data_IF_651815535163
#
_entry.id   IF_651815535163
#
_cell.length_a   1.000
_cell.length_b   1.000
_cell.length_c   1.000
_cell.angle_alpha   90.00
_cell.angle_beta   90.00
_cell.angle_gamma   90.00
#
_symmetry.space_group_name_H-M   'P 1'
#
loop_
_entity.id
_entity.type
_entity.pdbx_description
1 polymer ?
#
# COMPACT_ATOMS: atom_id res chain seq x y z
N UNK A 1 -13.86 28.91 -17.13
CA UNK A 1 -14.31 27.68 -16.45
C UNK A 1 -12.90 26.78 -16.30
N UNK A 2 -11.60 27.46 -16.38
CA UNK A 2 -10.57 26.40 -16.39
C UNK A 2 -9.67 26.37 -14.73
N UNK A 3 -10.27 27.32 -14.29
CA UNK A 3 -9.74 27.02 -12.95
C UNK A 3 -9.44 25.79 -12.52
N UNK A 4 -11.29 24.90 -12.17
CA UNK A 4 -11.11 24.20 -11.68
C UNK A 4 -10.12 22.64 -11.43
N UNK A 5 -9.93 22.20 -12.69
CA UNK A 5 -9.03 21.41 -13.24
C UNK A 5 -7.24 21.35 -12.59
N UNK A 6 -6.71 22.75 -12.68
CA UNK A 6 -5.41 22.46 -12.23
C UNK A 6 -5.32 22.27 -10.57
N UNK A 7 -6.68 22.77 -10.33
CA UNK A 7 -6.90 22.60 -8.81
C UNK A 7 -7.01 20.76 -7.95
N UNK A 8 -7.81 20.23 -9.09
CA UNK A 8 -8.14 18.94 -8.97
C UNK A 8 -6.52 17.82 -9.20
N UNK A 9 -5.73 18.69 -10.20
CA UNK A 9 -4.76 17.75 -10.82
C UNK A 9 -3.66 17.99 -9.79
N UNK A 10 -3.17 19.08 -9.28
CA UNK A 10 -2.29 18.94 -7.89
C UNK A 10 -2.64 18.32 -7.10
N UNK A 11 -3.79 18.25 -6.22
CA UNK A 11 -4.12 17.39 -5.15
C UNK A 11 -4.01 15.88 -5.98
N UNK A 12 -3.80 15.37 -6.58
CA UNK A 12 -4.04 14.06 -7.43
C UNK A 12 -2.16 13.67 -7.31
N UNK A 13 -1.57 14.86 -7.82
CA UNK A 13 0.01 14.53 -7.67
C UNK A 13 0.35 14.61 -6.65
N UNK A 14 0.18 15.44 -5.63
CA UNK A 14 0.55 15.70 -3.75
C UNK A 14 0.11 13.82 -3.70
N UNK A 15 -1.27 13.53 -3.53
CA UNK A 15 -1.48 12.42 -3.22
C UNK A 15 -0.63 10.97 -2.88
N UNK A 16 -0.54 10.90 -5.11
CA UNK A 16 0.59 10.12 -5.40
C UNK A 16 2.17 10.01 -4.87
N UNK A 17 2.58 10.86 -4.56
CA UNK A 17 3.98 11.38 -4.05
C UNK A 17 3.83 11.26 -2.86
N UNK A 18 3.00 11.37 -1.99
CA UNK A 18 2.86 11.32 -0.72
C UNK A 18 2.44 9.38 0.00
N UNK A 19 2.04 8.73 -1.37
CA UNK A 19 1.82 7.26 -1.45
C UNK A 19 3.03 6.49 -1.69
N UNK A 20 3.68 6.92 -2.32
CA UNK A 20 4.94 6.51 -2.48
C UNK A 20 6.06 6.53 -1.74
N UNK A 21 6.20 7.50 -0.95
CA UNK A 21 6.94 8.16 0.19
C UNK A 21 6.69 6.98 1.12
N UNK A 22 5.77 6.80 1.81
CA UNK A 22 5.05 5.95 2.40
C UNK A 22 5.33 4.69 2.59
N UNK A 23 4.79 4.50 1.12
CA UNK A 23 5.30 2.91 0.89
C UNK A 23 6.56 2.38 0.63
N UNK A 24 7.71 3.36 0.59
CA UNK A 24 8.78 3.45 0.55
C UNK A 24 9.43 2.99 2.12
N UNK A 25 9.25 4.38 2.85
CA UNK A 25 8.82 4.12 4.43
C UNK A 25 9.07 2.47 4.81
N UNK A 26 7.83 2.62 4.55
CA UNK A 26 7.42 0.87 4.96
C UNK A 26 7.95 -0.16 4.44
N UNK A 27 8.05 -0.48 3.51
CA UNK A 27 8.72 -1.16 2.49
C UNK A 27 10.98 -1.47 3.25
N UNK A 28 11.26 -0.20 3.91
CA UNK A 28 12.96 -0.10 4.23
C UNK A 28 12.76 -0.55 5.40
N UNK A 29 11.54 -1.13 5.94
CA UNK A 29 11.23 -1.35 7.37
C UNK A 29 11.31 0.21 8.86
N UNK A 30 11.46 1.36 7.88
CA UNK A 30 11.53 2.35 8.94
C UNK A 30 9.88 2.59 9.60
N UNK A 31 8.82 1.94 9.20
CA UNK A 31 7.65 1.91 9.62
C UNK A 31 7.57 0.48 10.18
N UNK A 32 7.04 0.41 11.24
CA UNK A 32 6.65 -1.36 11.72
C UNK A 32 5.38 -1.15 10.88
N UNK A 33 5.36 -2.76 10.79
CA UNK A 33 4.03 -3.20 10.27
C UNK A 33 3.74 -4.34 10.48
N UNK A 34 2.37 -4.88 10.70
CA UNK A 34 1.97 -6.75 11.23
C UNK A 34 1.95 -7.12 9.72
N UNK A 35 2.21 -8.29 9.61
CA UNK A 35 2.39 -8.95 8.61
C UNK A 35 0.54 -8.86 7.97
N UNK A 36 -0.49 -9.02 8.34
CA UNK A 36 -1.58 -9.08 7.95
C UNK A 36 -1.81 -7.80 7.51
N UNK A 37 -1.61 -7.08 8.12
CA UNK A 37 -0.89 -5.12 7.68
C UNK A 37 -0.55 -5.07 6.40
N UNK A 38 0.85 -5.75 6.26
CA UNK A 38 1.54 -5.63 4.93
C UNK A 38 0.48 -5.95 3.97
N UNK A 39 -0.01 -7.08 3.88
CA UNK A 39 -0.55 -7.95 3.10
C UNK A 39 -1.67 -7.32 2.30
N UNK A 40 -2.54 -6.64 3.20
CA UNK A 40 -3.62 -5.90 2.92
C UNK A 40 -3.32 -4.54 2.56
N UNK A 41 -1.73 -3.29 3.02
CA UNK A 41 -1.41 -2.55 2.26
C UNK A 41 -0.24 -2.96 0.46
N UNK A 42 -0.78 -3.90 0.40
CA UNK A 42 0.15 -4.25 -0.47
C UNK A 42 -0.97 -4.68 -1.34
N UNK A 43 -2.06 -5.36 -1.60
CA UNK A 43 -3.35 -5.56 -2.00
C UNK A 43 -3.88 -3.91 -2.36
N UNK A 44 -4.01 -3.30 -1.46
CA UNK A 44 -4.29 -1.53 -2.32
C UNK A 44 -2.92 -1.28 -2.89
N UNK A 45 -1.72 -1.07 -2.83
CA UNK A 45 -1.12 -1.34 -3.92
C UNK A 45 -1.20 -1.66 -4.97
N UNK A 46 -1.91 -2.92 -5.15
CA UNK A 46 -2.11 -3.68 -6.32
C UNK A 46 -3.55 -3.06 -7.06
N UNK A 47 -4.46 -2.80 -6.14
CA UNK A 47 -5.25 -2.01 -6.88
C UNK A 47 -5.05 -0.33 -7.49
N UNK A 48 -4.05 0.32 -6.83
CA UNK A 48 -3.64 1.52 -7.08
C UNK A 48 -2.89 1.02 -8.21
N UNK A 49 -2.36 0.54 -8.91
CA UNK A 49 -1.48 0.31 -9.74
C UNK A 49 -2.33 -0.73 -11.21
N UNK A 50 -2.54 -1.49 -10.74
CA UNK A 50 -3.22 -2.64 -12.29
C UNK A 50 -4.63 -1.68 -11.75
N UNK A 51 -5.59 -1.65 -11.32
CA UNK A 51 -7.29 -1.73 -11.00
C UNK A 51 -7.65 -2.54 -10.47
N UNK A 52 -8.90 -3.38 -11.41
CA UNK A 52 -9.71 -4.14 -10.68
C UNK A 52 -9.34 -5.70 -10.82
N UNK A 53 -8.58 -6.48 -10.02
CA UNK A 53 -8.48 -7.67 -10.36
C UNK A 53 -9.05 -8.70 -11.57
N UNK A 54 -8.27 -9.24 -12.24
CA UNK A 54 -9.22 -9.74 -13.30
C UNK A 54 -8.28 -11.06 -13.61
N UNK A 55 -9.04 -12.03 -13.14
CA UNK A 55 -8.18 -13.66 -13.21
C UNK A 55 -7.89 -13.95 -14.57
N UNK A 56 -8.35 -13.53 -15.57
CA UNK A 56 -8.06 -13.55 -17.14
C UNK A 56 -7.24 -13.40 -17.52
N UNK A 57 -6.49 -11.63 -17.08
CA UNK A 57 -5.32 -11.31 -16.56
C UNK A 57 -4.25 -11.20 -16.01
N UNK A 58 -4.63 -10.95 -14.85
CA UNK A 58 -3.60 -11.30 -13.64
C UNK A 58 -3.48 -12.75 -13.30
N UNK A 59 -2.72 -13.98 -13.84
CA UNK A 59 -2.14 -14.91 -13.36
C UNK A 59 -1.27 -15.11 -12.09
N UNK A 60 -0.94 -15.86 -11.18
CA UNK A 60 -0.16 -16.20 -10.05
C UNK A 60 1.36 -15.92 -11.12
N UNK A 61 2.03 -15.49 -10.40
CA UNK A 61 3.21 -14.49 -10.57
C UNK A 61 4.04 -13.23 -11.29
N UNK A 62 2.15 -12.35 -11.81
CA UNK A 62 2.18 -11.16 -12.27
C UNK A 62 2.94 -10.47 -11.36
N UNK A 63 3.10 -10.72 -9.61
CA UNK A 63 3.15 -9.58 -8.58
C UNK A 63 4.76 -9.97 -7.87
N UNK A 64 5.27 -10.90 -8.80
CA UNK A 64 6.90 -11.42 -8.80
C UNK A 64 7.90 -10.33 -8.48
N UNK A 65 7.59 -9.22 -9.86
CA UNK A 65 8.65 -8.32 -9.87
C UNK A 65 8.38 -7.01 -8.95
N UNK A 66 7.40 -7.10 -8.02
CA UNK A 66 6.70 -5.93 -7.28
C UNK A 66 7.45 -6.02 -5.78
N UNK A 67 7.96 -4.97 -5.35
CA UNK A 67 8.64 -5.39 -3.99
C UNK A 67 6.95 -4.77 -3.36
N UNK A 68 6.64 -5.53 -2.46
CA UNK A 68 5.34 -5.24 -2.12
C UNK A 68 5.08 -5.51 -0.46
N UNK A 69 6.77 -6.44 0.02
CA UNK A 69 6.41 -7.25 1.29
C UNK A 69 7.80 -6.40 2.41
N UNK A 70 7.84 -5.73 3.32
CA UNK A 70 9.40 -4.94 3.56
C UNK A 70 9.95 -7.15 3.94
N UNK A 71 11.27 -6.55 4.04
CA UNK A 71 12.48 -7.84 4.11
C UNK A 71 11.93 -9.24 5.20
N UNK A 72 11.52 -8.18 5.85
CA UNK A 72 11.58 -9.19 7.73
C UNK A 72 9.94 -9.47 7.55
N UNK A 73 9.32 -9.25 6.92
CA UNK A 73 7.95 -10.26 6.53
C UNK A 73 7.66 -10.85 5.79
N UNK A 74 8.38 -10.87 4.79
CA UNK A 74 9.04 -12.00 3.76
C UNK A 74 9.82 -13.17 4.28
N UNK A 75 10.99 -12.66 5.16
CA UNK A 75 11.68 -13.63 5.63
C UNK A 75 10.91 -14.31 7.14
N UNK A 76 10.42 -13.54 7.72
CA UNK A 76 9.83 -13.95 8.98
C UNK A 76 9.04 -15.63 9.05
N UNK A 77 8.48 -15.87 7.89
CA UNK A 77 7.27 -16.86 7.80
C UNK A 77 7.59 -17.86 7.07
N UNK A 78 7.68 -18.78 7.36
CA UNK A 78 7.78 -20.27 6.32
C UNK A 78 6.89 -20.25 5.51
N UNK A 79 6.55 -19.31 4.95
CA UNK A 79 5.51 -18.77 3.57
C UNK A 79 6.21 -18.70 2.23
N UNK A 80 5.98 -19.48 0.96
CA UNK A 80 6.85 -18.89 -0.48
C UNK A 80 6.02 -17.53 -0.28
N UNK A 81 6.83 -17.27 -1.74
CA UNK A 81 6.38 -15.65 -2.15
C UNK A 81 5.22 -16.09 -2.81
N UNK A 82 4.89 -17.37 -3.74
CA UNK A 82 3.73 -17.61 -4.61
C UNK A 82 2.93 -17.60 -3.22
N UNK A 83 3.08 -18.08 -2.04
CA UNK A 83 1.19 -18.19 -0.99
C UNK A 83 1.86 -16.26 -0.33
N UNK A 84 2.19 -15.84 -0.07
CA UNK A 84 2.21 -14.17 0.00
C UNK A 84 1.58 -13.45 -1.06
N UNK A 85 1.90 -13.95 -1.93
CA UNK A 85 0.98 -13.41 -3.92
C UNK A 85 -0.55 -13.97 -3.31
N UNK A 86 -0.54 -15.23 -3.45
CA UNK A 86 -2.18 -15.66 -3.01
C UNK A 86 -3.03 -15.10 -2.06
N UNK A 87 -2.25 -14.88 -1.14
CA UNK A 87 -3.35 -13.71 0.12
C UNK A 87 -3.52 -12.64 -0.60
N UNK A 88 -2.20 -11.21 -1.11
CA UNK A 88 -2.35 -10.76 -1.82
C UNK A 88 -3.45 -10.50 -2.66
N UNK A 89 -3.71 -11.45 -3.85
CA UNK A 89 -4.55 -11.65 -5.06
C UNK A 89 -5.71 -11.45 -4.28
N UNK A 90 -6.08 -12.47 -3.22
CA UNK A 90 -7.45 -13.06 -2.67
C UNK A 90 -7.65 -11.31 -2.15
N UNK A 91 -7.36 -10.32 -1.25
CA UNK A 91 -7.45 -8.97 -0.80
C UNK A 91 -7.84 -8.32 -2.01
N UNK A 92 -7.16 -8.36 -2.95
CA UNK A 92 -7.17 -7.89 -4.06
C UNK A 92 -8.60 -7.74 -4.96
N UNK A 93 -9.46 -9.04 -5.23
CA UNK A 93 -10.62 -9.36 -5.61
C UNK A 93 -11.62 -8.71 -4.53
N UNK A 94 -11.38 -8.69 -3.45
CA UNK A 94 -12.03 -7.88 -2.72
C UNK A 94 -12.39 -6.66 -2.85
N UNK A 95 -11.36 -5.96 -3.07
CA UNK A 95 -11.27 -4.30 -4.09
C UNK A 95 -11.71 -3.99 -5.07
N UNK A 96 -12.50 -4.87 -5.43
CA UNK A 96 -13.24 -4.48 -7.19
C UNK A 96 -14.26 -3.40 -6.68
N UNK A 97 -14.17 -2.86 -7.58
CA UNK A 97 -15.15 -1.54 -7.83
C UNK A 97 -13.93 -0.29 -7.36
N UNK A 98 -13.31 -0.35 -6.61
CA UNK A 98 -12.72 0.58 -6.06
C UNK A 98 -11.60 1.21 -6.71
N UNK A 99 -11.69 2.45 -7.02
CA UNK A 99 -11.15 3.76 -8.22
C UNK A 99 -9.88 3.60 -7.76
N UNK A 100 -8.64 3.91 -8.60
CA UNK A 100 -6.93 4.10 -8.01
C UNK A 100 -6.61 5.09 -7.20
N UNK A 101 -7.32 6.14 -6.96
CA UNK A 101 -7.47 7.44 -6.31
C UNK A 101 -8.18 7.09 -4.69
N UNK A 102 -9.04 6.03 -4.69
CA UNK A 102 -9.39 5.55 -3.07
C UNK A 102 -8.47 4.13 -2.55
N UNK A 103 -7.98 3.51 -3.47
CA UNK A 103 -6.79 2.45 -2.99
C UNK A 103 -5.88 3.49 -3.11
N UNK A 104 -5.12 4.31 -3.33
CA UNK A 104 -4.07 5.09 -2.64
C UNK A 104 -4.61 5.87 -1.56
N UNK A 105 -5.74 6.69 -1.08
CA UNK A 105 -6.23 6.71 0.35
C UNK A 105 -6.49 5.79 1.14
N UNK A 106 -6.74 4.58 0.91
CA UNK A 106 -7.06 3.74 1.69
C UNK A 106 -5.87 3.28 2.33
N UNK A 107 -4.38 3.15 1.26
CA UNK A 107 -3.52 2.61 1.75
C UNK A 107 -2.99 3.80 2.85
N UNK A 108 -2.55 5.02 2.37
CA UNK A 108 -2.54 6.49 3.90
C UNK A 108 -3.15 6.20 5.32
N UNK A 109 -4.37 6.14 4.93
CA UNK A 109 -5.14 5.75 6.08
C UNK A 109 -4.86 4.56 7.31
N UNK A 110 -4.65 3.55 6.21
CA UNK A 110 -4.03 2.54 7.18
C UNK A 110 -2.32 2.78 7.56
N UNK A 111 -1.57 3.43 7.14
CA UNK A 111 -0.27 3.67 7.26
C UNK A 111 -0.40 4.67 8.59
N UNK A 112 -1.60 5.85 8.47
CA UNK A 112 -1.42 6.46 9.16
C UNK A 112 -1.49 5.69 10.62
N UNK A 113 -2.53 5.13 10.57
CA UNK A 113 -3.16 4.55 11.76
C UNK A 113 -1.95 3.41 12.29
N UNK A 114 -1.04 2.72 11.64
CA UNK A 114 -0.13 1.67 11.83
C UNK A 114 1.28 3.52 13.22
N UNK A 115 1.31 4.58 11.96
CA UNK A 115 2.53 5.30 12.92
C UNK A 115 1.88 5.68 14.40
N UNK A 116 0.06 5.94 14.16
CA UNK A 116 -0.22 6.06 15.71
C UNK A 116 -0.61 4.86 16.57
N UNK A 117 -0.24 3.95 15.89
CA UNK A 117 -0.08 2.04 17.00
C UNK A 117 1.56 2.29 17.19
N UNK A 118 2.35 3.37 17.00
CA UNK A 118 3.28 3.36 17.30
C UNK A 118 4.10 4.36 18.00
N UNK A 119 3.23 5.06 18.16
CA UNK A 119 3.60 6.02 19.51
C UNK A 119 3.04 5.58 20.77
N UNK A 120 4.59 5.13 20.78
CA UNK A 120 5.35 4.41 22.23
C UNK A 120 6.92 5.15 21.66
N UNK A 121 6.78 6.64 22.33
CA UNK A 121 7.66 7.50 23.01
C UNK A 121 9.51 7.32 21.75
N UNK A 122 9.20 8.42 20.37
CA UNK A 122 10.24 9.21 20.91
C UNK A 122 10.14 10.06 19.62
N UNK A 123 9.15 10.22 18.89
CA UNK A 123 8.78 11.67 18.18
C UNK A 123 7.91 12.66 18.27
N UNK A 124 7.63 12.73 19.43
CA UNK A 124 6.80 13.82 20.53
C UNK A 124 7.53 14.57 20.09
N UNK A 125 9.28 15.32 19.87
CA UNK A 125 9.82 16.28 20.03
C UNK A 125 10.29 17.04 18.82
N UNK A 126 9.41 16.37 17.39
CA UNK A 126 9.61 17.18 16.41
C UNK A 126 8.42 18.17 15.70
N UNK A 127 7.57 18.45 16.89
CA UNK A 127 6.43 19.16 16.74
C UNK A 127 5.60 19.81 17.72
N UNK A 128 7.28 20.59 18.13
CA UNK A 128 6.91 21.93 18.98
C UNK A 128 7.50 22.99 18.74
#
# INVERSE_FOLDING_TARGET
MCFAGNMFSERRCFQRLFYLQVKDAILSDEVYCSPETSVLLASFAMQAKYGDYQPETHKPGCLTADRLLPQRVAGQFKMSSDDWEKRIMTWWADHRGTSREQAMLEYLKLAQDLEMYGVNVSVQFLWK
#
